data_IF_712094750857
#
_entry.id   IF_712094750857
#
_cell.length_a   1.000
_cell.length_b   1.000
_cell.length_c   1.000
_cell.angle_alpha   90.00
_cell.angle_beta   90.00
_cell.angle_gamma   90.00
#
_symmetry.space_group_name_H-M   'P 1'
#
loop_
_entity.id
_entity.type
_entity.pdbx_description
1 polymer ?
#
# COMPACT_ATOMS: atom_id res chain seq x y z
N UNK A 1 -22.95 -16.63 10.79
CA UNK A 1 -21.85 -16.84 10.67
C UNK A 1 -21.15 -18.24 12.29
N UNK A 2 -20.18 -18.86 11.58
CA UNK A 2 -20.59 -20.08 12.51
C UNK A 2 -19.27 -19.11 13.61
N UNK A 3 -19.38 -19.94 14.65
CA UNK A 3 -17.93 -19.73 15.38
C UNK A 3 -16.76 -19.50 15.46
N UNK A 4 -16.01 -20.39 14.48
CA UNK A 4 -14.98 -20.94 13.64
C UNK A 4 -14.62 -19.45 12.36
N UNK A 5 -15.94 -19.41 12.08
CA UNK A 5 -15.63 -18.14 11.26
C UNK A 5 -15.45 -16.66 11.54
N UNK A 6 -16.04 -16.53 12.14
CA UNK A 6 -15.73 -15.14 13.26
C UNK A 6 -14.58 -15.30 13.97
N UNK A 7 -13.92 -16.44 14.51
CA UNK A 7 -12.48 -16.30 14.91
C UNK A 7 -11.53 -15.92 13.85
N UNK A 8 -11.64 -16.26 12.91
CA UNK A 8 -10.58 -15.97 11.51
C UNK A 8 -10.73 -14.75 11.24
N UNK A 9 -11.84 -14.27 10.94
CA UNK A 9 -11.70 -12.75 10.98
C UNK A 9 -11.10 -12.10 11.96
N UNK A 10 -11.50 -12.39 13.37
CA UNK A 10 -10.53 -11.37 14.67
C UNK A 10 -9.24 -11.68 14.07
N UNK A 11 -9.08 -12.75 14.20
CA UNK A 11 -7.57 -12.90 13.91
C UNK A 11 -6.86 -12.25 12.76
N UNK A 12 -7.54 -12.59 11.29
CA UNK A 12 -7.25 -11.38 10.08
C UNK A 12 -6.91 -10.01 10.80
N UNK A 13 -8.16 -9.58 11.15
CA UNK A 13 -8.59 -8.32 11.41
C UNK A 13 -6.94 -7.77 12.92
N UNK A 14 -7.13 -8.51 13.81
CA UNK A 14 -5.33 -8.11 14.35
C UNK A 14 -4.09 -8.09 13.97
N UNK A 15 -3.96 -9.28 13.09
CA UNK A 15 -2.87 -8.89 12.24
C UNK A 15 -2.81 -8.08 10.84
N UNK A 16 -3.41 -6.78 11.21
CA UNK A 16 -3.97 -5.95 10.26
C UNK A 16 -4.32 -6.58 8.56
N UNK A 17 -4.35 -7.83 8.18
CA UNK A 17 -4.77 -8.05 7.14
C UNK A 17 -6.54 -7.34 6.19
N UNK A 18 -7.35 -7.17 7.45
CA UNK A 18 -8.51 -6.61 7.39
C UNK A 18 -8.79 -5.13 7.83
N UNK A 19 -9.41 -4.99 7.30
CA UNK A 19 -10.07 -3.79 8.28
C UNK A 19 -11.23 -4.03 8.09
N UNK A 20 -12.00 -3.82 9.66
CA UNK A 20 -13.71 -3.99 9.58
C UNK A 20 -14.43 -2.04 10.86
N UNK A 21 -15.48 -2.22 9.68
CA UNK A 21 -16.59 -1.22 10.65
C UNK A 21 -17.22 -1.54 11.94
N UNK A 22 -17.91 -0.31 12.96
CA UNK A 22 -18.31 -0.35 13.81
C UNK A 22 -19.41 -1.90 13.45
N UNK A 23 -19.99 -1.67 12.54
CA UNK A 23 -21.03 -3.06 12.37
C UNK A 23 -19.97 -3.92 12.19
N UNK A 24 -18.86 -4.40 12.69
CA UNK A 24 -17.70 -5.98 12.00
C UNK A 24 -18.26 -5.51 10.09
N UNK A 25 -18.28 -5.07 9.53
CA UNK A 25 -18.47 -5.35 7.78
C UNK A 25 -16.61 -5.12 7.32
N UNK A 26 -16.49 -5.74 6.54
CA UNK A 26 -15.13 -5.80 5.87
C UNK A 26 -14.85 -4.58 5.08
N UNK A 27 -14.37 -3.16 5.58
CA UNK A 27 -13.88 -2.39 4.62
C UNK A 27 -12.50 -2.25 4.10
N UNK A 28 -11.77 -2.92 4.52
CA UNK A 28 -10.58 -3.31 3.63
C UNK A 28 -9.68 -4.26 3.74
N UNK A 29 -9.25 -5.01 2.98
CA UNK A 29 -8.50 -6.37 2.46
C UNK A 29 -7.21 -6.06 1.88
N UNK A 30 -5.96 -6.63 2.77
CA UNK A 30 -4.79 -6.64 1.69
C UNK A 30 -4.17 -5.92 1.70
N UNK A 31 -4.64 -4.69 1.41
CA UNK A 31 -4.15 -3.04 1.43
C UNK A 31 -5.14 -2.26 0.57
N UNK A 32 -6.10 -2.81 -0.24
CA UNK A 32 -7.38 -2.13 -0.33
C UNK A 32 -8.35 -1.60 0.24
N UNK A 33 -9.09 -0.42 0.04
CA UNK A 33 -10.03 -0.03 1.33
C UNK A 33 -11.10 0.36 0.64
N UNK A 34 -12.65 0.78 1.09
CA UNK A 34 -13.42 1.60 0.50
C UNK A 34 -13.88 2.51 1.75
N UNK A 35 -13.10 2.55 1.98
CA UNK A 35 -13.14 4.08 3.13
C UNK A 35 -12.14 5.11 3.26
N UNK A 36 -12.08 6.37 3.68
CA UNK A 36 -10.69 7.11 3.50
C UNK A 36 -9.76 6.51 4.18
N UNK A 37 -8.15 6.49 3.57
CA UNK A 37 -7.15 6.72 4.18
C UNK A 37 -5.99 7.09 3.40
N UNK A 38 -5.00 6.68 3.98
CA UNK A 38 -3.14 7.25 3.22
C UNK A 38 -3.33 7.99 1.57
N UNK A 39 -3.69 6.75 0.98
CA UNK A 39 -3.45 7.24 -0.30
C UNK A 39 -4.42 7.10 -1.06
N UNK A 40 -5.39 7.91 -2.22
CA UNK A 40 -6.43 7.58 -2.53
C UNK A 40 -6.06 7.03 -4.08
N UNK A 41 -7.07 6.52 -4.44
CA UNK A 41 -6.85 5.53 -5.88
C UNK A 41 -7.87 5.57 -6.70
N UNK A 42 -8.11 6.24 -8.07
CA UNK A 42 -8.69 5.59 -9.07
C UNK A 42 -8.73 4.67 -9.80
N UNK A 43 -9.61 3.68 -9.83
CA UNK A 43 -9.82 1.96 -10.82
C UNK A 43 -11.03 2.20 -11.35
N UNK A 44 -11.54 1.90 -12.20
CA UNK A 44 -12.68 2.06 -13.43
C UNK A 44 -13.55 3.69 -13.04
N UNK A 45 -13.43 4.86 -12.44
CA UNK A 45 -13.73 5.68 -12.77
C UNK A 45 -14.62 5.96 -11.34
N UNK A 46 -13.28 4.70 -9.91
CA UNK A 46 -14.34 4.27 -8.83
C UNK A 46 -13.39 5.11 -7.86
N UNK A 47 -13.61 5.35 -6.90
CA UNK A 47 -12.29 5.77 -5.70
C UNK A 47 -12.25 4.92 -5.05
N UNK A 48 -11.14 4.34 -4.63
CA UNK A 48 -10.72 3.42 -3.47
C UNK A 48 -9.63 4.49 -2.54
N UNK A 49 -9.03 3.36 -1.72
CA UNK A 49 -7.99 4.12 -0.80
C UNK A 49 -6.82 2.95 -0.42
N UNK A 50 -5.83 3.49 -0.43
CA UNK A 50 -4.68 2.03 0.43
C UNK A 50 -3.79 2.59 1.05
N UNK A 51 -3.40 1.43 1.69
CA UNK A 51 -2.89 1.48 3.15
C UNK A 51 -1.39 2.01 3.47
N UNK A 52 -0.46 1.45 1.93
CA UNK A 52 0.77 2.27 2.35
C UNK A 52 0.65 2.42 0.23
N UNK A 53 1.74 3.01 0.00
CA UNK A 53 2.05 3.35 -1.01
C UNK A 53 2.83 2.81 -1.61
N UNK A 54 3.04 1.34 -1.00
CA UNK A 54 3.57 0.37 -2.01
C UNK A 54 2.12 -0.64 -2.04
N UNK A 55 1.22 -0.35 -1.53
CA UNK A 55 0.07 -1.29 -1.91
C UNK A 55 -0.65 -0.46 -3.43
N UNK A 56 -0.28 0.33 -3.31
CA UNK A 56 -0.77 1.48 -4.36
C UNK A 56 -0.09 1.19 -5.62
N UNK A 57 1.21 0.80 -5.97
CA UNK A 57 1.60 0.32 -6.79
C UNK A 57 1.90 -1.12 -6.85
N UNK A 58 1.39 -1.99 -5.74
CA UNK A 58 1.20 -3.39 -6.50
C UNK A 58 -0.26 -3.97 -6.81
N UNK A 59 -1.41 -2.58 -6.39
CA UNK A 59 -2.75 -2.91 -6.84
C UNK A 59 -2.86 -2.56 -8.44
N UNK A 60 -2.21 -1.55 -9.22
CA UNK A 60 -2.11 -0.68 -10.35
C UNK A 60 -1.78 -1.90 -11.07
N UNK A 61 -0.20 -2.47 -10.53
CA UNK A 61 0.28 -3.74 -11.41
C UNK A 61 -0.01 -4.52 -11.85
N UNK A 62 -0.60 -5.28 -10.77
CA UNK A 62 -1.06 -6.24 -10.86
C UNK A 62 -2.64 -6.70 -11.33
N UNK A 63 -3.45 -5.48 -11.45
CA UNK A 63 -4.44 -5.53 -12.16
C UNK A 63 -4.79 -4.74 -13.64
N UNK A 64 -2.75 -4.82 -13.91
CA UNK A 64 -2.71 -3.68 -15.26
C UNK A 64 -3.82 -2.59 -15.12
N UNK A 65 -3.91 -1.76 -13.93
CA UNK A 65 -4.88 -1.28 -14.24
C UNK A 65 -4.30 0.15 -14.87
N UNK A 66 -5.03 0.92 -15.29
CA UNK A 66 -5.11 2.91 -15.35
C UNK A 66 -5.45 3.60 -15.18
N UNK A 67 -5.16 4.59 -14.16
CA UNK A 67 -5.60 5.52 -13.29
C UNK A 67 -4.83 6.61 -12.43
N UNK A 68 -5.20 6.95 -11.59
CA UNK A 68 -4.44 7.80 -10.52
C UNK A 68 -4.33 7.66 -9.51
N UNK A 69 -3.04 7.95 -8.70
CA UNK A 69 -2.84 7.94 -7.38
C UNK A 69 -2.73 9.10 -7.01
N UNK A 70 -2.96 9.60 -5.83
CA UNK A 70 -3.06 10.78 -4.74
C UNK A 70 -2.29 10.70 -3.28
N UNK A 71 -1.49 10.92 -2.86
CA UNK A 71 -0.74 11.21 -2.16
C UNK A 71 -0.02 12.58 -1.29
N UNK A 72 0.57 12.20 0.06
CA UNK A 72 1.45 13.31 -0.10
C UNK A 72 2.83 12.77 0.59
N UNK A 73 3.69 13.50 0.37
CA UNK A 73 5.19 13.28 1.00
C UNK A 73 5.24 13.29 2.75
N UNK A 74 5.17 12.03 3.50
CA UNK A 74 5.40 12.39 4.78
C UNK A 74 6.81 12.92 5.68
N UNK A 75 7.40 13.69 4.51
CA UNK A 75 8.72 14.05 4.79
C UNK A 75 8.85 15.56 4.78
N UNK A 76 7.74 16.08 3.57
CA UNK A 76 7.56 17.53 3.74
C UNK A 76 6.24 17.70 3.62
N UNK A 77 5.10 17.14 3.40
CA UNK A 77 3.66 17.65 3.18
C UNK A 77 3.39 17.71 1.65
N UNK A 78 4.55 17.36 1.02
CA UNK A 78 4.07 17.63 -0.40
C UNK A 78 2.81 16.96 -1.37
N UNK A 79 1.97 17.36 -2.13
CA UNK A 79 1.00 16.66 -2.62
C UNK A 79 1.91 16.08 -3.89
N UNK A 80 1.28 14.76 -3.78
CA UNK A 80 1.69 13.52 -4.94
C UNK A 80 0.93 12.87 -5.52
N UNK A 81 0.90 13.05 -6.87
CA UNK A 81 -0.26 12.48 -7.85
C UNK A 81 1.10 11.64 -8.83
N UNK A 82 0.47 10.58 -9.14
CA UNK A 82 0.99 8.88 -9.71
C UNK A 82 -0.19 8.78 -10.96
N UNK A 83 0.15 9.19 -12.13
CA UNK A 83 -0.85 7.99 -12.98
C UNK A 83 0.02 6.65 -13.25
N UNK A 84 -1.10 5.87 -14.09
CA UNK A 84 -0.68 4.58 -13.92
C UNK A 84 -1.37 4.46 -16.01
N UNK A 85 -0.55 3.79 -16.38
CA UNK A 85 -1.02 2.71 -17.53
C UNK A 85 -0.50 1.75 -17.44
N UNK A 86 -1.70 0.92 -18.02
CA UNK A 86 -1.53 -0.64 -18.07
C UNK A 86 -0.22 -0.93 -16.84
N UNK A 87 -0.84 -0.62 -15.90
CA UNK A 87 -0.41 -0.78 -14.25
C UNK A 87 1.17 -0.60 -14.07
N UNK A 88 1.41 0.26 -14.94
CA UNK A 88 2.61 0.71 -14.99
C UNK A 88 3.03 2.66 -14.21
N UNK A 89 3.27 2.84 -13.33
CA UNK A 89 3.83 4.02 -12.39
C UNK A 89 4.47 5.23 -13.54
N UNK A 90 4.09 6.43 -14.20
CA UNK A 90 3.94 7.47 -15.16
C UNK A 90 4.19 8.91 -14.02
N UNK A 91 5.92 8.43 -13.29
CA UNK A 91 6.24 9.76 -12.62
C UNK A 91 7.60 9.20 -11.89
N UNK A 92 8.67 9.40 -13.10
CA UNK A 92 10.08 9.21 -13.15
C UNK A 92 10.80 9.70 -11.77
N UNK A 93 9.90 10.98 -11.32
CA UNK A 93 10.86 11.86 -10.41
C UNK A 93 10.53 11.37 -9.17
N UNK A 94 9.52 10.70 -8.95
CA UNK A 94 9.09 10.18 -7.16
C UNK A 94 9.93 8.95 -7.09
N UNK A 95 10.08 8.59 -6.21
CA UNK A 95 10.53 7.23 -4.85
C UNK A 95 9.60 6.78 -4.25
N UNK A 96 9.53 5.52 -3.72
CA UNK A 96 8.87 4.63 -2.73
C UNK A 96 9.95 4.55 -1.67
N UNK A 97 9.99 4.46 -0.49
CA UNK A 97 10.64 3.73 0.92
C UNK A 97 9.64 2.65 1.35
N UNK A 98 10.82 1.37 1.12
CA UNK A 98 9.98 0.42 1.31
C UNK A 98 11.02 -0.24 3.08
N UNK A 99 10.28 -0.55 3.71
CA UNK A 99 10.60 -0.93 4.86
C UNK A 99 11.01 -2.29 4.52
N UNK A 100 12.30 -2.56 5.84
CA UNK A 100 12.50 -3.83 5.95
C UNK A 100 11.20 -5.25 6.16
N UNK A 101 11.10 -6.14 5.95
CA UNK A 101 10.47 -7.29 6.50
C UNK A 101 10.79 -7.65 7.84
N UNK A 102 12.28 -7.34 8.80
CA UNK A 102 12.34 -7.58 9.97
C UNK A 102 11.56 -6.95 10.88
N UNK A 103 11.19 -5.77 10.42
CA UNK A 103 9.87 -4.40 10.82
C UNK A 103 8.72 -5.05 11.13
N UNK A 104 8.83 -6.19 10.42
CA UNK A 104 7.11 -7.23 10.51
C UNK A 104 7.54 -8.53 11.64
N UNK A 105 7.25 -8.24 12.95
CA UNK A 105 7.49 -9.48 13.92
C UNK A 105 6.26 -10.51 13.43
N UNK A 106 6.28 -11.74 13.97
CA UNK A 106 5.16 -12.86 13.59
C UNK A 106 3.73 -12.34 13.93
N UNK A 107 3.43 -10.61 14.57
CA UNK A 107 2.49 -10.73 15.42
C UNK A 107 2.77 -9.18 15.31
N UNK A 108 2.50 -8.45 14.43
CA UNK A 108 2.59 -6.98 14.12
C UNK A 108 1.56 -7.35 13.06
N UNK A 109 0.64 -5.66 13.17
CA UNK A 109 -0.52 -5.58 12.19
C UNK A 109 0.43 -5.20 10.96
N UNK A 110 -0.03 -5.56 9.62
CA UNK A 110 0.68 -4.89 8.88
C UNK A 110 0.39 -3.53 8.29
N UNK A 111 -0.78 -2.97 8.63
CA UNK A 111 -1.67 -1.76 8.74
C UNK A 111 -0.78 -0.76 9.71
N UNK A 112 -1.02 -1.42 11.01
CA UNK A 112 -0.22 -0.19 11.80
C UNK A 112 1.18 0.07 11.98
N UNK A 113 1.85 -1.47 11.92
CA UNK A 113 3.38 -1.26 12.34
C UNK A 113 3.86 -0.98 10.75
N UNK A 114 3.58 -1.28 9.53
CA UNK A 114 4.23 -1.53 8.34
C UNK A 114 3.51 -0.60 7.38
N UNK A 115 2.68 -0.51 6.76
CA UNK A 115 1.77 -0.05 5.75
C UNK A 115 2.51 1.55 6.88
N UNK A 116 2.30 2.23 7.29
CA UNK A 116 2.98 3.79 7.59
C UNK A 116 4.16 4.02 7.39
N UNK A 117 5.04 2.64 7.01
CA UNK A 117 6.30 2.91 6.94
C UNK A 117 6.75 3.20 5.02
N UNK A 118 5.59 2.55 4.72
CA UNK A 118 5.94 2.44 3.38
C UNK A 118 5.43 3.34 2.43
N UNK A 119 6.08 4.90 1.69
CA UNK A 119 5.10 6.21 1.44
C UNK A 119 6.13 6.20 0.01
N UNK A 120 5.36 7.45 -0.66
CA UNK A 120 6.15 8.21 -1.93
C UNK A 120 6.56 9.08 -1.16
N UNK A 121 7.83 9.57 -2.03
CA UNK A 121 8.49 10.74 -1.49
C UNK A 121 9.18 11.59 -3.30
N UNK A 122 9.22 12.84 -3.35
CA UNK A 122 9.55 13.93 -4.21
C UNK A 122 11.03 13.70 -4.38
N UNK A 123 11.59 13.27 -3.52
CA UNK A 123 12.92 12.88 -4.22
C UNK A 123 13.90 11.61 -2.87
N UNK A 124 14.84 10.74 -3.62
CA UNK A 124 16.07 10.00 -2.82
C UNK A 124 15.87 10.49 -1.20
N UNK A 125 16.74 11.88 -1.50
CA UNK A 125 16.84 12.65 -0.12
C UNK A 125 16.07 12.51 1.17
N UNK A 126 14.82 13.14 0.34
CA UNK A 126 13.56 13.17 1.35
C UNK A 126 12.98 11.53 1.68
N UNK A 127 13.09 10.77 1.13
CA UNK A 127 13.11 9.56 1.46
C UNK A 127 14.20 9.01 2.83
N UNK A 128 15.37 9.48 2.56
CA UNK A 128 16.19 8.86 3.38
C UNK A 128 16.81 9.57 4.69
N UNK A 129 16.51 10.81 4.88
CA UNK A 129 16.47 11.67 5.53
C UNK A 129 15.08 11.21 6.52
N UNK A 130 14.14 10.83 5.79
CA UNK A 130 12.76 10.95 6.73
C UNK A 130 12.74 9.51 7.18
N UNK A 131 13.29 8.45 6.37
CA UNK A 131 13.41 6.98 7.11
C UNK A 131 14.47 7.14 8.33
N UNK A 132 15.71 7.77 7.97
CA UNK A 132 17.00 7.20 9.04
C UNK A 132 16.27 8.05 10.22
N UNK A 133 15.80 9.59 9.94
CA UNK A 133 14.82 10.00 11.21
C UNK A 133 13.54 9.56 12.03
N UNK A 134 13.59 8.61 11.31
CA UNK A 134 13.01 7.57 12.54
C UNK A 134 13.13 6.48 12.52
N UNK A 135 14.79 5.75 12.45
CA UNK A 135 15.33 4.63 12.61
C UNK A 135 15.06 3.43 11.91
N UNK A 136 14.29 3.85 10.89
CA UNK A 136 13.73 2.75 9.79
C UNK A 136 14.62 2.29 9.45
N UNK A 137 14.65 0.52 9.09
CA UNK A 137 15.58 -0.35 7.73
C UNK A 137 14.77 -0.52 6.58
N UNK A 138 15.39 -0.08 5.14
CA UNK A 138 14.62 -0.49 4.25
C UNK A 138 15.72 0.12 2.79
N UNK A 139 14.57 0.24 2.06
CA UNK A 139 15.19 0.54 0.77
C UNK A 139 14.14 1.68 -0.01
N UNK A 140 15.30 2.74 -0.36
CA UNK A 140 14.18 3.73 -1.30
C UNK A 140 14.65 2.99 -2.76
N UNK A 141 13.64 2.87 -3.53
CA UNK A 141 12.93 2.03 -4.45
C UNK A 141 12.96 3.55 -5.72
N UNK A 142 13.36 3.25 -6.93
CA UNK A 142 12.38 3.98 -8.29
C UNK A 142 10.84 3.43 -8.05
N UNK A 143 9.90 4.13 -8.79
CA UNK A 143 8.46 3.89 -8.54
C UNK A 143 8.62 2.43 -9.75
N UNK A 144 9.28 2.49 -10.53
CA UNK A 144 9.50 1.09 -11.96
C UNK A 144 9.46 -0.09 -10.66
N UNK A 145 11.00 0.08 -9.79
CA UNK A 145 11.44 -1.06 -9.22
C UNK A 145 10.28 -1.63 -8.32
N UNK A 146 9.59 -0.58 -7.26
CA UNK A 146 9.05 -0.99 -6.75
C UNK A 146 7.42 -1.49 -7.31
N UNK A 147 6.86 -1.01 -8.41
CA UNK A 147 5.97 -1.92 -9.03
C UNK A 147 6.25 -3.30 -9.32
N UNK A 148 6.99 -3.25 -9.50
CA UNK A 148 7.92 -4.51 -10.69
C UNK A 148 7.83 -5.45 -9.45
N UNK A 149 8.52 -5.06 -8.12
CA UNK A 149 8.27 -6.33 -6.87
C UNK A 149 7.19 -5.81 -6.29
N UNK A 150 6.34 -5.16 -6.17
CA UNK A 150 5.08 -5.00 -5.41
C UNK A 150 3.83 -5.73 -6.60
N UNK A 151 4.04 -5.97 -7.86
CA UNK A 151 2.83 -6.74 -8.62
C UNK A 151 3.50 -7.91 -8.10
N UNK A 152 4.53 -8.57 -7.34
CA UNK A 152 5.04 -10.17 -7.69
C UNK A 152 4.23 -10.82 -6.51
N UNK A 153 4.14 -9.37 -5.78
CA UNK A 153 3.41 -10.13 -4.14
C UNK A 153 2.12 -10.22 -4.15
N UNK A 154 1.79 -8.89 -4.79
CA UNK A 154 -0.19 -9.12 -5.26
C UNK A 154 -0.14 -9.82 -5.77
N UNK A 155 0.12 -10.42 -7.02
CA UNK A 155 -0.31 -11.18 -7.90
C UNK A 155 -0.52 -12.56 -7.33
N UNK A 156 -0.01 -13.01 -6.04
CA UNK A 156 -0.08 -13.85 -5.04
C UNK A 156 -1.92 -14.16 -4.78
N UNK A 157 -2.09 -12.92 -4.44
CA UNK A 157 -3.68 -12.71 -3.96
C UNK A 157 -4.58 -12.49 -4.85
N UNK A 158 -4.26 -11.94 -6.72
CA UNK A 158 -5.20 -12.03 -7.93
C UNK A 158 -5.37 -13.45 -7.82
N UNK A 159 -4.38 -14.54 -8.13
CA UNK A 159 -4.57 -15.60 -8.57
C UNK A 159 -4.31 -15.99 -10.23
N UNK A 160 -3.57 -14.55 -11.00
CA UNK A 160 -3.89 -14.72 -12.17
C UNK A 160 -5.10 -14.02 -12.93
N UNK A 161 -6.18 -13.43 -12.02
CA UNK A 161 -7.07 -12.77 -12.86
C UNK A 161 -6.10 -11.98 -13.51
N UNK A 162 -6.73 -11.53 -15.11
CA UNK A 162 -6.84 -10.65 -16.06
C UNK A 162 -8.20 -10.15 -16.11
N UNK A 163 -8.38 -9.34 -15.61
CA UNK A 163 -9.69 -7.59 -15.64
C UNK A 163 -9.60 -7.50 -17.14
#
# INVERSE_FOLDING_TARGET
MSGRSRRQVDELSQLGRIRLDDRRRVTGSGGLSVGPDRHQIELDGRKFWTWCAYDVVGIFGALRASGEARSASPFSGTALEVHFRDGRPLAPQLVLFRPDEADLACCSSVYDDWCPNSNFFESEDAAWIWSRGRGLQGRVLTLDEAAKLATREWGQLTGGLRI
#
